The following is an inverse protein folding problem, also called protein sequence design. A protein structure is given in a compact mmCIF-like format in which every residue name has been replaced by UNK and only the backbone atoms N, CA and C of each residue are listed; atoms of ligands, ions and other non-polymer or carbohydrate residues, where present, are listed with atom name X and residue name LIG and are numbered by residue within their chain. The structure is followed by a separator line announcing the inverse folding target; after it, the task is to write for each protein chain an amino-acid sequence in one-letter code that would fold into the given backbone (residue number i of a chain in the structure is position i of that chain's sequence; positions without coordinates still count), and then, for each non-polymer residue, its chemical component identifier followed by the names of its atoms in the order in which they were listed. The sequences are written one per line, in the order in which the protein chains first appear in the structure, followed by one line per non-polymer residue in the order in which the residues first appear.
data_IF_930541458183
#
_entry.id   IF_930541458183
#
_cell.length_a   1.000
_cell.length_b   1.000
_cell.length_c   1.000
_cell.angle_alpha   90.00
_cell.angle_beta   90.00
_cell.angle_gamma   90.00
#
_symmetry.space_group_name_H-M   'P 1'
#
loop_
_entity.id
_entity.type
_entity.pdbx_description
1 polymer ?
#
# COMPACT_ATOMS: atom_id res chain seq x y z
N UNK A 1 -21.26 -29.67 -62.19
CA UNK A 1 -19.71 -30.00 -61.51
C UNK A 1 -19.88 -29.10 -60.74
N UNK A 2 -19.33 -29.58 -58.97
CA UNK A 2 -19.21 -29.14 -57.96
C UNK A 2 -20.21 -27.97 -57.25
N UNK A 3 -20.36 -28.81 -56.21
CA UNK A 3 -21.28 -28.50 -54.52
C UNK A 3 -19.90 -27.86 -53.68
N UNK A 4 -20.04 -26.90 -52.73
CA UNK A 4 -19.39 -26.39 -52.31
C UNK A 4 -19.89 -26.22 -51.21
N UNK A 5 -20.09 -26.49 -49.84
CA UNK A 5 -21.02 -26.06 -48.67
C UNK A 5 -20.65 -25.09 -47.87
N UNK A 6 -21.52 -24.58 -47.32
CA UNK A 6 -20.80 -23.30 -46.68
C UNK A 6 -20.67 -23.50 -44.90
N UNK A 7 -19.30 -23.79 -44.88
CA UNK A 7 -19.14 -24.58 -43.40
C UNK A 7 -19.33 -22.73 -42.66
N UNK A 8 -20.13 -22.61 -41.79
CA UNK A 8 -20.60 -22.21 -40.87
C UNK A 8 -19.21 -22.49 -39.66
N UNK A 9 -18.08 -21.46 -39.69
CA UNK A 9 -17.11 -21.29 -38.39
C UNK A 9 -17.26 -21.14 -37.07
N UNK A 10 -18.04 -21.74 -36.70
CA UNK A 10 -18.79 -21.73 -35.28
C UNK A 10 -17.25 -21.48 -33.96
N UNK A 11 -16.87 -20.02 -34.32
CA UNK A 11 -15.63 -19.28 -33.43
C UNK A 11 -16.23 -19.81 -31.74
N UNK A 12 -15.91 -20.60 -31.61
CA UNK A 12 -16.00 -20.59 -29.80
C UNK A 12 -14.95 -19.81 -29.35
N UNK A 13 -15.51 -18.19 -28.52
CA UNK A 13 -14.45 -17.33 -28.06
C UNK A 13 -14.75 -17.83 -26.52
N UNK A 14 -13.80 -18.21 -26.33
CA UNK A 14 -13.07 -19.40 -24.63
C UNK A 14 -12.43 -17.90 -24.21
N UNK A 15 -13.41 -17.42 -23.39
CA UNK A 15 -13.65 -16.10 -22.49
C UNK A 15 -12.41 -16.42 -21.49
N UNK A 16 -10.93 -16.63 -21.85
CA UNK A 16 -9.94 -16.89 -20.95
C UNK A 16 -10.13 -15.00 -20.09
N UNK A 17 -10.16 -15.52 -18.94
CA UNK A 17 -9.88 -14.90 -17.45
C UNK A 17 -8.53 -14.12 -17.66
N UNK A 18 -8.11 -13.42 -18.75
CA UNK A 18 -6.79 -12.21 -18.73
C UNK A 18 -6.95 -12.13 -17.33
N UNK A 19 -6.27 -12.19 -15.91
CA UNK A 19 -5.08 -11.92 -14.97
C UNK A 19 -4.51 -10.69 -15.83
N UNK A 20 -4.95 -9.45 -15.67
CA UNK A 20 -4.45 -7.83 -16.42
C UNK A 20 -3.28 -8.22 -15.41
N UNK A 21 -2.10 -7.86 -15.76
CA UNK A 21 -0.83 -8.19 -15.19
C UNK A 21 -0.91 -5.95 -15.20
N UNK A 22 -1.44 -5.49 -14.05
CA UNK A 22 -0.94 -4.22 -14.03
C UNK A 22 0.50 -3.47 -13.95
N UNK A 23 0.26 -3.05 -14.72
CA UNK A 23 1.72 -2.52 -14.83
C UNK A 23 2.49 -1.23 -13.90
N UNK A 24 3.43 -1.35 -13.19
CA UNK A 24 4.31 0.35 -12.15
C UNK A 24 3.01 1.15 -12.78
N UNK A 25 2.82 1.75 -13.88
CA UNK A 25 2.70 2.87 -14.44
C UNK A 25 1.11 3.07 -14.37
N UNK A 26 0.88 2.05 -14.52
CA UNK A 26 -0.69 1.72 -14.38
C UNK A 26 -1.31 1.95 -12.99
N UNK A 27 -0.70 1.50 -12.08
CA UNK A 27 -0.67 1.49 -10.16
C UNK A 27 -0.46 3.25 -10.04
N UNK A 28 0.60 3.82 -10.68
CA UNK A 28 1.04 5.32 -10.09
C UNK A 28 0.04 5.89 -10.80
N UNK A 29 -0.82 5.67 -11.88
CA UNK A 29 -1.75 6.50 -12.76
C UNK A 29 -2.98 6.36 -11.88
N UNK A 30 -3.52 4.83 -11.39
CA UNK A 30 -4.91 4.68 -10.39
C UNK A 30 -4.36 5.83 -9.13
N UNK A 31 -3.30 5.20 -8.52
CA UNK A 31 -2.95 6.22 -7.70
C UNK A 31 -3.49 8.08 -7.88
N UNK A 32 -3.48 8.70 -8.83
CA UNK A 32 -3.65 9.95 -9.24
C UNK A 32 -5.10 10.28 -8.79
N UNK A 33 -6.10 9.36 -9.24
CA UNK A 33 -7.55 8.79 -9.05
C UNK A 33 -8.32 8.57 -7.77
N UNK A 34 -7.35 8.35 -6.75
CA UNK A 34 -7.70 7.92 -5.53
C UNK A 34 -8.14 9.08 -4.54
N UNK A 35 -9.65 9.26 -5.21
CA UNK A 35 -10.80 10.36 -4.48
C UNK A 35 -11.85 10.19 -3.74
N UNK A 36 -12.25 10.47 -2.61
CA UNK A 36 -12.62 10.57 -1.95
C UNK A 36 -14.24 9.92 -1.43
N UNK A 37 -14.06 8.32 -2.48
CA UNK A 37 -15.35 7.62 -2.16
C UNK A 37 -15.00 6.13 -1.83
N UNK A 38 -13.45 6.44 -1.55
CA UNK A 38 -12.90 4.96 -1.23
C UNK A 38 -12.31 5.07 0.61
N UNK A 39 -11.79 6.56 1.03
CA UNK A 39 -11.18 6.42 1.97
C UNK A 39 -12.37 6.30 3.06
N UNK A 40 -12.51 5.11 3.73
CA UNK A 40 -13.15 5.26 5.23
C UNK A 40 -12.23 4.67 6.01
N UNK A 41 -11.75 5.64 7.10
CA UNK A 41 -11.10 5.98 8.00
C UNK A 41 -11.34 5.10 8.77
N UNK A 42 -12.95 4.76 8.85
CA UNK A 42 -13.04 4.25 10.04
C UNK A 42 -12.59 2.31 9.81
N UNK A 43 -12.01 1.98 8.57
CA UNK A 43 -11.78 1.11 8.29
C UNK A 43 -10.01 0.67 8.71
N UNK A 44 -9.71 1.58 8.98
CA UNK A 44 -7.97 1.68 9.11
C UNK A 44 -7.68 1.19 10.75
N UNK A 45 -8.18 1.17 11.42
CA UNK A 45 -8.05 0.61 13.09
C UNK A 45 -7.61 -1.03 13.07
N UNK A 46 -6.77 -1.03 14.01
CA UNK A 46 -5.91 -2.57 13.88
C UNK A 46 -4.09 -2.61 13.36
N UNK A 47 -3.86 -3.94 12.93
CA UNK A 47 -2.54 -3.97 12.89
C UNK A 47 -2.50 -4.32 11.12
N UNK A 48 -1.86 -3.95 10.35
CA UNK A 48 -1.57 -4.50 9.09
C UNK A 48 0.28 -4.57 9.52
N UNK A 49 0.58 -5.83 8.27
CA UNK A 49 1.77 -6.51 7.98
C UNK A 49 2.15 -5.92 6.86
N UNK A 50 2.92 -5.60 6.28
CA UNK A 50 4.06 -5.19 5.35
C UNK A 50 4.00 -5.68 4.35
N UNK A 51 3.78 -6.37 3.25
CA UNK A 51 4.05 -7.43 1.90
C UNK A 51 5.81 -6.79 1.13
N UNK A 52 5.33 -5.52 0.10
CA UNK A 52 5.93 -5.44 -0.21
C UNK A 52 6.29 -3.81 -1.13
N UNK A 53 6.60 -3.16 -1.63
CA UNK A 53 6.77 -1.83 -2.45
C UNK A 53 6.25 -1.78 -3.68
N UNK A 54 6.16 -1.27 -4.31
CA UNK A 54 5.57 -1.32 -6.45
C UNK A 54 7.07 -1.14 -6.89
N UNK A 55 8.00 -0.11 -6.25
CA UNK A 55 9.11 -0.12 -7.81
C UNK A 55 10.05 -1.23 -6.72
N UNK A 56 10.23 -1.67 -5.37
CA UNK A 56 11.34 -2.35 -4.99
C UNK A 56 10.99 -3.32 -4.20
N UNK A 57 11.01 -4.57 -4.60
CA UNK A 57 9.98 -6.12 -3.53
C UNK A 57 11.66 -6.12 -3.28
N UNK A 58 12.94 -6.02 -2.69
CA UNK A 58 13.84 -6.10 -1.99
C UNK A 58 13.51 -6.28 -0.43
N UNK A 59 12.57 -7.07 -0.14
CA UNK A 59 12.15 -7.49 1.42
C UNK A 59 13.32 -8.06 1.85
N UNK A 60 14.04 -8.11 3.11
CA UNK A 60 14.96 -9.62 3.43
C UNK A 60 14.01 -10.34 3.88
N UNK A 61 14.28 -11.45 3.97
CA UNK A 61 13.92 -13.46 3.55
C UNK A 61 12.93 -13.42 5.02
N UNK A 62 13.78 -12.73 6.33
CA UNK A 62 13.07 -12.86 7.69
C UNK A 62 12.79 -11.38 7.90
N UNK A 63 12.60 -10.61 7.19
CA UNK A 63 12.50 -8.64 7.57
C UNK A 63 10.57 -8.91 7.63
N UNK A 64 10.70 -9.00 9.04
CA UNK A 64 8.89 -8.26 9.10
C UNK A 64 8.44 -7.00 9.36
N UNK A 65 7.74 -6.21 9.03
CA UNK A 65 7.33 -4.60 9.30
C UNK A 65 5.70 -4.57 9.66
N UNK A 66 5.35 -3.52 10.28
CA UNK A 66 3.86 -3.48 10.34
C UNK A 66 3.50 -2.20 10.31
N UNK A 67 2.46 -1.99 10.21
CA UNK A 67 1.73 -0.60 11.10
C UNK A 67 0.29 -0.83 11.79
N UNK A 68 0.44 -0.42 12.45
CA UNK A 68 -0.81 -0.55 13.56
C UNK A 68 -1.79 0.85 13.34
N UNK A 69 -2.66 1.06 12.99
CA UNK A 69 -3.29 2.53 13.30
C UNK A 69 -4.74 2.39 14.65
N UNK A 70 -4.23 3.01 15.57
CA UNK A 70 -5.38 2.89 16.85
C UNK A 70 -6.16 3.59 16.41
N UNK A 71 -7.29 2.81 17.46
CA UNK A 71 -9.11 3.82 16.76
C UNK A 71 -8.37 5.10 17.38
N UNK A 72 -9.06 6.07 16.27
CA UNK A 72 -9.23 7.43 16.32
C UNK A 72 -9.93 8.25 17.73
N UNK A 73 -8.79 8.73 18.25
CA UNK A 73 -9.99 9.42 19.98
C UNK A 73 -10.25 10.76 19.26
N UNK A 74 -9.61 11.24 18.47
CA UNK A 74 -9.85 12.78 18.51
C UNK A 74 -10.45 12.95 16.85
N UNK A 75 -10.79 14.24 16.09
CA UNK A 75 -11.40 14.16 14.47
C UNK A 75 -10.43 14.38 13.50
N UNK A 76 -8.79 14.64 14.20
CA UNK A 76 -7.72 14.85 12.73
C UNK A 76 -6.64 14.68 13.20
N UNK A 77 -6.61 13.51 14.06
CA UNK A 77 -5.05 12.68 14.56
C UNK A 77 -5.30 10.98 14.96
N UNK A 78 -4.15 10.28 14.06
CA UNK A 78 -4.35 8.98 14.01
C UNK A 78 -2.91 8.45 14.61
N UNK A 79 -3.21 7.96 16.05
CA UNK A 79 -1.56 7.15 17.01
C UNK A 79 -1.56 6.35 15.58
N UNK A 80 -0.23 6.42 15.02
CA UNK A 80 0.09 4.96 14.40
C UNK A 80 1.46 4.47 15.15
N UNK A 81 1.85 3.05 15.44
CA UNK A 81 2.64 2.04 16.03
C UNK A 81 3.28 1.44 15.12
N UNK A 82 4.40 0.51 14.93
CA UNK A 82 4.14 -0.70 14.15
C UNK A 82 6.08 -0.96 14.75
N UNK A 83 5.87 -2.52 13.87
CA UNK A 83 7.21 -2.82 13.62
C UNK A 83 8.13 -2.15 12.00
N UNK A 84 9.45 -1.97 12.06
CA UNK A 84 10.29 -1.21 10.92
C UNK A 84 11.32 -2.36 10.75
N UNK A 85 11.24 -3.69 10.42
CA UNK A 85 12.11 -5.02 10.53
C UNK A 85 13.24 -4.87 11.75
N UNK A 86 14.15 -3.82 12.32
CA UNK A 86 14.49 -4.09 13.83
C UNK A 86 13.71 -3.40 14.72
N UNK A 87 13.26 -2.48 14.23
CA UNK A 87 13.13 -1.37 15.41
C UNK A 87 11.70 -1.17 15.34
N UNK A 88 10.91 -1.33 16.78
CA UNK A 88 9.44 -0.35 16.86
C UNK A 88 9.63 0.84 16.64
N UNK A 89 8.35 1.64 16.22
CA UNK A 89 8.22 2.96 16.27
C UNK A 89 6.57 3.21 16.65
N UNK A 90 7.20 4.50 16.54
CA UNK A 90 5.73 5.31 17.28
C UNK A 90 5.61 6.34 16.38
N UNK A 91 4.44 7.01 16.18
CA UNK A 91 4.30 8.97 15.82
C UNK A 91 3.09 8.49 15.52
N UNK A 92 2.24 10.14 14.95
CA UNK A 92 1.08 10.46 14.95
C UNK A 92 1.22 11.01 12.89
N UNK A 93 -0.15 10.64 12.34
CA UNK A 93 -0.24 10.98 11.28
C UNK A 93 -1.65 12.35 11.75
N UNK A 94 -1.66 13.09 11.05
CA UNK A 94 -2.66 13.99 11.03
C UNK A 94 -3.62 13.68 9.38
N UNK A 95 -5.15 13.52 9.55
CA UNK A 95 -5.83 13.71 8.10
C UNK A 95 -6.69 14.37 7.96
N UNK A 96 -7.08 14.16 6.48
CA UNK A 96 -8.44 15.24 6.03
C UNK A 96 -9.09 14.21 5.26
N UNK A 97 -10.15 14.05 5.11
CA UNK A 97 -11.31 12.89 5.03
C UNK A 97 -11.78 13.80 3.73
N UNK A 98 -12.30 15.33 4.05
CA UNK A 98 -12.41 16.01 2.68
C UNK A 98 -11.73 15.66 1.26
N UNK A 99 -10.05 15.87 1.68
CA UNK A 99 -9.44 15.57 0.63
C UNK A 99 -8.63 14.22 0.65
N UNK A 100 -9.08 13.47 1.33
CA UNK A 100 -8.36 11.83 1.44
C UNK A 100 -7.18 12.01 1.76
N UNK A 101 -6.65 12.68 2.26
CA UNK A 101 -4.80 12.81 2.61
C UNK A 101 -4.37 12.96 3.82
N UNK A 102 -3.12 12.23 4.16
CA UNK A 102 -3.36 11.41 5.46
C UNK A 102 -1.27 12.13 5.38
N UNK A 103 -0.84 12.74 6.56
CA UNK A 103 0.62 13.36 6.65
C UNK A 103 1.27 13.02 7.76
N UNK A 104 2.53 12.54 8.28
CA UNK A 104 3.35 12.74 9.39
C UNK A 104 3.38 13.60 9.75
N UNK A 105 2.77 13.77 10.81
CA UNK A 105 2.94 15.43 12.01
C UNK A 105 4.12 15.00 13.02
N UNK A 106 3.94 14.16 13.52
CA UNK A 106 4.73 13.86 14.58
C UNK A 106 6.37 13.13 13.94
N UNK A 107 7.65 13.45 14.91
CA UNK A 107 9.03 12.92 14.47
C UNK A 107 8.60 11.36 14.99
N UNK A 108 9.23 10.46 13.70
CA UNK A 108 9.23 9.01 13.78
C UNK A 108 9.81 8.56 14.97
N UNK A 109 9.65 8.48 16.30
CA UNK A 109 10.26 7.91 17.09
C UNK A 109 10.58 6.28 17.29
N UNK A 110 11.99 5.98 17.58
CA UNK A 110 12.35 4.29 17.35
C UNK A 110 12.77 3.79 18.29
N UNK A 111 12.78 2.72 18.79
CA UNK A 111 13.95 2.16 19.54
C UNK A 111 15.17 2.06 18.76
N UNK A 112 15.99 1.36 19.67
CA UNK A 112 17.66 1.53 19.42
C UNK A 112 17.83 -0.28 19.12
N UNK A 113 17.68 -0.92 18.69
CA UNK A 113 18.31 -2.43 18.54
C UNK A 113 19.00 -2.26 17.47
N UNK A 114 19.95 -3.17 17.19
CA UNK A 114 21.06 -3.49 16.20
C UNK A 114 20.46 -4.79 15.78
N UNK A 115 20.58 -4.59 14.16
CA UNK A 115 20.73 -5.86 13.35
C UNK A 115 21.83 -6.03 12.07
N UNK A 116 21.09 -6.78 11.05
CA UNK A 116 22.29 -6.76 10.10
C UNK A 116 22.57 -5.56 9.09
N UNK A 117 23.08 -5.34 8.17
CA UNK A 117 22.96 -3.67 7.33
C UNK A 117 22.02 -4.44 6.76
N UNK A 118 21.85 -5.38 5.87
CA UNK A 118 20.76 -5.51 5.46
C UNK A 118 19.08 -5.06 6.11
N UNK A 119 19.00 -5.46 7.02
CA UNK A 119 17.72 -5.13 7.99
C UNK A 119 17.50 -3.71 8.05
N UNK A 120 18.91 -3.13 9.09
CA UNK A 120 18.82 -1.90 8.63
C UNK A 120 18.66 -1.04 7.77
N UNK A 121 18.85 -1.11 6.34
CA UNK A 121 18.54 -0.69 5.22
C UNK A 121 17.20 -0.71 4.98
N UNK A 122 16.79 -1.98 5.94
CA UNK A 122 15.10 -2.13 5.20
C UNK A 122 14.17 -1.10 6.25
N UNK A 123 14.77 -1.34 7.38
CA UNK A 123 14.06 -0.30 8.45
C UNK A 123 14.62 1.16 7.96
N UNK A 124 15.76 1.41 7.42
CA UNK A 124 15.82 2.75 7.20
C UNK A 124 15.16 3.14 5.71
N UNK A 125 14.94 2.41 4.68
CA UNK A 125 13.36 2.51 3.61
C UNK A 125 12.24 2.55 4.09
N UNK A 126 11.69 1.35 4.87
CA UNK A 126 10.32 1.57 5.56
C UNK A 126 10.27 3.30 6.20
N UNK A 127 10.91 3.64 7.19
CA UNK A 127 10.19 4.71 7.95
C UNK A 127 10.93 5.94 6.99
N UNK A 128 11.69 6.15 6.11
CA UNK A 128 11.46 6.82 4.84
C UNK A 128 10.34 7.27 4.06
N UNK A 129 9.84 6.08 3.66
CA UNK A 129 8.70 5.92 3.09
C UNK A 129 7.61 6.42 3.45
N UNK A 130 7.36 5.75 4.95
CA UNK A 130 6.43 5.90 5.74
C UNK A 130 5.94 7.64 6.36
N UNK A 131 7.42 8.10 6.46
CA UNK A 131 7.29 9.79 6.40
C UNK A 131 6.81 10.55 5.25
N UNK A 132 7.14 9.70 4.06
CA UNK A 132 6.17 10.92 3.24
C UNK A 132 4.77 9.86 2.50
N UNK A 133 4.45 9.43 3.44
CA UNK A 133 2.92 8.75 2.81
C UNK A 133 1.93 10.09 2.75
N UNK A 134 0.98 10.19 1.90
CA UNK A 134 -0.02 11.09 1.46
C UNK A 134 -1.20 10.69 1.67
N UNK A 135 -1.47 9.52 1.01
CA UNK A 135 -2.89 9.15 0.96
C UNK A 135 -2.49 7.37 1.46
N UNK A 136 -4.04 7.12 1.32
CA UNK A 136 -3.51 5.47 1.58
C UNK A 136 -5.20 5.09 0.69
N UNK A 137 -5.65 3.54 0.34
CA UNK A 137 -6.88 2.79 0.09
C UNK A 137 -6.93 1.63 1.15
N UNK A 138 -8.01 1.23 1.78
CA UNK A 138 -8.07 -0.12 1.55
C UNK A 138 -9.15 -0.80 1.07
N UNK A 139 -9.17 -2.33 0.83
CA UNK A 139 -10.03 -2.92 0.11
C UNK A 139 -10.09 -4.41 0.75
N UNK A 140 -11.26 -4.61 1.54
CA UNK A 140 -10.95 -5.62 2.28
C UNK A 140 -9.90 -5.50 3.12
N UNK A 141 -9.10 -6.92 3.16
CA UNK A 141 -7.95 -6.83 3.85
C UNK A 141 -6.48 -6.52 3.56
N UNK A 142 -6.73 -5.63 2.42
CA UNK A 142 -5.51 -5.05 1.76
C UNK A 142 -5.31 -3.56 1.67
N UNK A 143 -4.11 -2.90 2.44
CA UNK A 143 -3.97 -1.59 2.74
C UNK A 143 -3.10 -1.18 1.69
N UNK A 144 -2.86 0.13 1.31
CA UNK A 144 -2.18 0.43 0.43
C UNK A 144 -1.58 2.02 0.83
N UNK A 145 -0.70 2.48 1.17
CA UNK A 145 0.17 3.50 1.74
C UNK A 145 0.95 3.91 0.31
N UNK A 146 0.33 5.26 -0.05
CA UNK A 146 1.06 6.23 -1.60
C UNK A 146 1.61 6.87 -0.57
N UNK A 147 3.05 6.83 -1.63
CA UNK A 147 4.10 7.99 -0.89
C UNK A 147 4.74 8.92 -2.32
N UNK A 148 4.31 10.01 -1.70
CA UNK A 148 5.05 11.77 -2.40
C UNK A 148 3.86 11.72 -2.87
N UNK A 149 3.70 13.19 -3.40
CA UNK A 149 2.83 13.71 -4.32
C UNK A 149 3.90 14.70 -5.51
N UNK A 150 3.39 14.73 -6.68
CA UNK A 150 2.66 13.37 -7.13
C UNK A 150 3.03 11.88 -6.58
N UNK A 151 2.32 10.94 -5.92
CA UNK A 151 2.70 9.59 -5.47
C UNK A 151 3.69 8.30 -6.87
N UNK A 152 5.10 8.25 -6.17
CA UNK A 152 5.85 7.98 -6.90
C UNK A 152 6.42 6.43 -6.53
N UNK A 153 5.37 6.09 -5.42
CA UNK A 153 5.57 4.34 -4.50
C UNK A 153 4.53 4.37 -4.33
N UNK A 154 4.25 2.81 -3.74
CA UNK A 154 3.26 2.40 -2.94
C UNK A 154 3.57 1.26 -1.91
N UNK A 155 2.99 1.64 -0.85
CA UNK A 155 3.65 0.16 0.41
C UNK A 155 2.24 -0.79 0.31
N UNK A 156 2.68 -1.84 0.21
CA UNK A 156 1.33 -2.80 0.50
C UNK A 156 1.16 -3.35 1.64
N UNK A 157 0.76 -3.44 2.39
CA UNK A 157 0.17 -3.98 3.38
C UNK A 157 -1.24 -5.31 3.31
N UNK A 158 -1.40 -6.51 4.69
CA UNK A 158 -2.12 -7.16 4.53
C UNK A 158 -2.55 -7.35 6.30
N UNK A 159 -3.64 -7.70 5.91
CA UNK A 159 -4.74 -8.51 7.27
C UNK A 159 -4.39 -9.60 7.38
#
# INVERSE_FOLDING_TARGET
MIKIPFFAVLLLLCVSCAKTSVTIEDELQAAKNVTNARVNFNKLPGTWTFTEYLKDKTVPANGEASVEFATSETTDKLQVNGRAFVNFYNTYFTFNEAKSTIEVVAPISTTKMAGTPEMMKAEFNFLNNLKNVTKFSVDGTSLKLYVGEPVSEIMYFKR
#
